data_IF_268728917413
#
_entry.id   IF_268728917413
#
_cell.length_a   1.000
_cell.length_b   1.000
_cell.length_c   1.000
_cell.angle_alpha   90.00
_cell.angle_beta   90.00
_cell.angle_gamma   90.00
#
_symmetry.space_group_name_H-M   'P 1'
#
loop_
_entity.id
_entity.type
_entity.pdbx_description
1 polymer ?
#
# COMPACT_ATOMS: atom_id res chain seq x y z
N UNK A 1 6.52 68.21 -12.62
CA UNK A 1 5.60 67.08 -11.67
C UNK A 1 5.94 65.97 -12.45
N UNK A 2 7.30 64.72 -12.25
CA UNK A 2 7.59 63.89 -13.08
C UNK A 2 7.40 62.90 -12.40
N UNK A 3 6.23 61.98 -12.19
CA UNK A 3 5.95 60.64 -11.60
C UNK A 3 7.31 59.68 -12.44
N UNK A 4 7.91 58.94 -11.99
CA UNK A 4 8.99 58.31 -12.71
C UNK A 4 8.57 56.77 -13.45
N UNK A 5 7.98 56.63 -14.58
CA UNK A 5 7.99 56.47 -15.49
C UNK A 5 8.30 54.45 -15.19
N UNK A 6 9.75 54.60 -15.03
CA UNK A 6 10.67 53.94 -14.66
C UNK A 6 10.20 52.87 -13.59
N UNK A 7 9.75 53.04 -12.75
CA UNK A 7 8.84 52.65 -11.28
C UNK A 7 7.84 52.03 -11.46
N UNK A 8 7.11 52.16 -12.43
CA UNK A 8 5.75 51.60 -13.03
C UNK A 8 6.18 50.62 -14.05
N UNK A 9 7.17 50.75 -14.64
CA UNK A 9 7.36 49.22 -15.66
C UNK A 9 8.28 48.38 -15.05
N UNK A 10 9.20 48.86 -13.85
CA UNK A 10 10.37 47.79 -13.04
C UNK A 10 8.74 46.88 -12.07
N UNK A 11 8.16 47.66 -11.54
CA UNK A 11 7.18 47.02 -10.64
C UNK A 11 6.16 45.88 -11.49
N UNK A 12 5.86 45.85 -13.12
CA UNK A 12 5.23 45.59 -14.05
C UNK A 12 6.19 43.82 -13.83
N UNK A 13 7.42 44.71 -14.47
CA UNK A 13 8.01 43.32 -14.87
C UNK A 13 8.29 42.03 -13.46
N UNK A 14 8.67 42.84 -12.45
CA UNK A 14 8.46 41.97 -11.29
C UNK A 14 7.37 40.69 -11.04
N UNK A 15 6.26 42.15 -10.99
CA UNK A 15 4.58 41.13 -11.23
C UNK A 15 4.53 40.11 -12.06
N UNK A 16 5.35 40.07 -13.54
CA UNK A 16 5.45 39.61 -14.33
C UNK A 16 6.34 38.20 -14.43
N UNK A 17 7.30 38.34 -13.60
CA UNK A 17 8.05 37.41 -13.44
C UNK A 17 7.71 36.40 -11.68
N UNK A 18 7.10 37.21 -10.98
CA UNK A 18 6.38 36.43 -9.71
C UNK A 18 5.24 35.69 -10.50
N UNK A 19 4.44 35.91 -11.49
CA UNK A 19 3.21 35.04 -11.84
C UNK A 19 3.95 33.81 -12.83
N UNK A 20 4.98 34.34 -13.46
CA UNK A 20 5.61 33.43 -14.68
C UNK A 20 6.02 32.38 -13.68
N UNK A 21 7.00 32.43 -12.61
CA UNK A 21 7.58 31.45 -11.87
C UNK A 21 6.50 30.94 -10.78
N UNK A 22 4.99 31.52 -10.51
CA UNK A 22 4.64 30.63 -9.95
C UNK A 22 3.38 29.63 -10.57
N UNK A 23 3.28 29.94 -12.20
CA UNK A 23 3.06 29.03 -12.98
C UNK A 23 3.68 28.01 -13.25
N UNK A 24 5.18 28.22 -12.69
CA UNK A 24 6.37 26.33 -13.34
C UNK A 24 6.06 25.83 -12.60
N UNK A 25 5.30 26.49 -11.08
CA UNK A 25 5.42 25.26 -9.83
C UNK A 25 4.75 24.50 -10.07
N UNK A 26 4.77 23.29 -10.88
CA UNK A 26 4.13 21.73 -11.08
C UNK A 26 4.45 21.36 -9.58
N UNK A 27 3.09 21.03 -9.01
CA UNK A 27 4.11 19.41 -7.74
C UNK A 27 4.13 18.57 -8.32
N UNK A 28 5.00 18.22 -8.20
CA UNK A 28 5.52 16.64 -8.66
C UNK A 28 4.86 15.94 -8.01
N UNK A 29 3.62 15.13 -8.28
CA UNK A 29 3.34 14.05 -7.49
C UNK A 29 3.63 12.90 -8.31
N UNK A 30 3.66 11.78 -7.27
CA UNK A 30 4.08 10.51 -8.20
C UNK A 30 2.49 10.29 -9.29
N UNK A 31 2.68 10.15 -10.84
CA UNK A 31 2.21 9.54 -11.83
C UNK A 31 2.38 8.44 -12.41
N UNK A 32 1.95 7.29 -11.40
CA UNK A 32 2.48 6.09 -12.03
C UNK A 32 1.52 5.11 -12.54
N UNK A 33 0.44 6.20 -13.15
CA UNK A 33 -0.73 5.90 -14.49
C UNK A 33 -1.13 4.78 -13.20
N UNK A 34 -1.52 4.33 -12.33
CA UNK A 34 -2.99 3.84 -11.56
C UNK A 34 -3.46 4.89 -11.24
N UNK A 35 -4.51 4.05 -10.43
CA UNK A 35 -5.75 4.51 -9.78
C UNK A 35 -6.43 5.65 -10.29
N UNK A 36 -6.69 5.69 -11.54
CA UNK A 36 -7.33 6.90 -12.38
C UNK A 36 -8.87 7.04 -12.04
N UNK A 37 -9.13 5.63 -11.58
CA UNK A 37 -10.73 5.53 -11.16
C UNK A 37 -10.05 5.07 -9.30
N UNK A 38 -11.41 5.68 -8.26
CA UNK A 38 -11.01 5.04 -7.37
C UNK A 38 -11.20 3.37 -7.09
N UNK A 39 -10.25 3.02 -6.68
CA UNK A 39 -9.86 0.99 -6.61
C UNK A 39 -11.19 0.60 -6.01
N UNK A 40 -11.06 -0.58 -6.45
CA UNK A 40 -12.11 -1.63 -5.76
C UNK A 40 -12.56 -2.93 -5.80
N UNK A 41 -12.28 -3.56 -4.64
CA UNK A 41 -11.85 -4.67 -4.03
C UNK A 41 -12.24 -4.79 -2.82
N UNK A 42 -12.02 -6.14 -2.28
CA UNK A 42 -11.97 -6.51 -1.13
C UNK A 42 -10.98 -6.60 0.11
N UNK A 43 -10.81 -6.23 1.24
CA UNK A 43 -10.33 -5.75 2.24
C UNK A 43 -10.56 -6.75 3.33
N UNK A 44 -9.66 -7.29 3.95
CA UNK A 44 -9.75 -8.52 5.53
C UNK A 44 -10.37 -7.84 6.53
N UNK A 45 -9.50 -6.53 6.90
CA UNK A 45 -9.63 -6.43 8.16
C UNK A 45 -10.99 -6.16 8.64
N UNK A 46 -12.08 -4.86 8.40
CA UNK A 46 -13.29 -4.82 9.05
C UNK A 46 -13.75 -6.14 9.17
N UNK A 47 -14.21 -7.10 8.68
CA UNK A 47 -14.73 -8.13 9.14
C UNK A 47 -14.28 -9.39 9.83
N UNK A 48 -12.73 -9.25 9.11
CA UNK A 48 -12.07 -10.93 9.81
C UNK A 48 -10.67 -10.34 11.08
N UNK A 49 -10.21 -8.77 11.32
CA UNK A 49 -10.02 -8.59 11.74
C UNK A 49 -8.47 -8.77 11.67
N UNK A 50 -7.86 -9.20 13.18
CA UNK A 50 -6.52 -9.87 13.28
C UNK A 50 -6.67 -11.68 14.13
N UNK A 51 -7.69 -12.04 13.49
CA UNK A 51 -8.29 -13.14 13.72
C UNK A 51 -6.66 -14.55 13.41
N UNK A 52 -6.35 -15.06 14.34
CA UNK A 52 -5.08 -15.79 13.61
C UNK A 52 -5.34 -17.47 14.47
N UNK A 53 -6.72 -17.38 14.99
CA UNK A 53 -7.02 -18.89 15.53
C UNK A 53 -7.87 -19.50 15.36
N UNK A 54 -6.88 -20.09 13.73
CA UNK A 54 -6.92 -21.31 12.71
C UNK A 54 -7.36 -22.59 13.33
N UNK A 55 -7.01 -22.98 14.80
CA UNK A 55 -7.43 -24.29 14.80
C UNK A 55 -9.09 -24.25 15.42
N UNK A 56 -9.14 -23.03 16.34
CA UNK A 56 -10.47 -23.48 16.39
C UNK A 56 -11.33 -22.55 15.64
N UNK A 57 -11.31 -21.52 14.68
CA UNK A 57 -12.05 -20.84 13.74
C UNK A 57 -10.90 -20.60 12.53
N UNK A 58 -11.09 -21.86 11.73
CA UNK A 58 -10.64 -22.03 10.50
C UNK A 58 -11.07 -21.58 9.27
N UNK A 59 -12.17 -20.94 9.36
CA UNK A 59 -12.93 -20.57 7.99
C UNK A 59 -12.83 -18.86 7.82
N UNK A 60 -12.72 -18.54 9.32
CA UNK A 60 -12.36 -16.88 9.29
C UNK A 60 -10.96 -16.68 9.41
N UNK A 61 -10.41 -17.29 10.51
CA UNK A 61 -8.91 -17.18 10.55
C UNK A 61 -7.89 -16.61 9.33
N UNK A 62 -7.24 -15.33 9.23
CA UNK A 62 -6.39 -14.92 8.38
C UNK A 62 -5.50 -15.95 8.45
N UNK A 63 -5.85 -16.38 6.77
CA UNK A 63 -5.04 -17.10 6.43
C UNK A 63 -4.81 -17.55 4.92
N UNK A 64 -4.35 -18.20 4.36
CA UNK A 64 -3.80 -18.62 2.70
C UNK A 64 -5.50 -18.83 1.89
N UNK A 65 -5.63 -19.93 2.97
CA UNK A 65 -7.34 -20.52 2.78
C UNK A 65 -8.60 -19.34 2.44
N UNK A 66 -8.35 -18.58 3.07
CA UNK A 66 -9.90 -17.77 3.27
C UNK A 66 -9.54 -16.40 2.29
N UNK A 67 -8.07 -16.12 1.55
CA UNK A 67 -7.94 -15.19 0.47
C UNK A 67 -8.08 -16.04 -0.95
N UNK A 68 -7.69 -17.50 -0.77
CA UNK A 68 -7.93 -18.25 -1.84
C UNK A 68 -9.47 -18.38 -2.26
N UNK A 69 -10.74 -18.32 -1.08
CA UNK A 69 -12.15 -18.24 -1.09
C UNK A 69 -12.62 -17.14 -1.57
N UNK A 70 -12.03 -16.06 -0.64
CA UNK A 70 -12.46 -14.74 -1.47
C UNK A 70 -12.41 -14.09 -3.14
N UNK A 71 -11.02 -14.85 -3.29
CA UNK A 71 -10.68 -14.89 -4.54
C UNK A 71 -11.39 -15.49 -5.71
N UNK A 72 -11.90 -17.00 -4.96
CA UNK A 72 -12.92 -17.84 -6.15
C UNK A 72 -14.42 -17.11 -6.21
N UNK A 73 -14.61 -16.71 -5.25
CA UNK A 73 -16.33 -15.76 -4.95
C UNK A 73 -16.05 -14.90 -5.77
N UNK A 74 -14.94 -13.87 -5.75
CA UNK A 74 -14.82 -12.73 -6.51
C UNK A 74 -15.23 -12.62 -7.83
N UNK A 75 -13.92 -13.94 -8.01
CA UNK A 75 -14.77 -14.37 -9.99
C UNK A 75 -15.72 -14.90 -10.13
N UNK A 76 -16.05 -15.60 -9.68
CA UNK A 76 -17.38 -15.95 -10.12
C UNK A 76 -18.64 -15.59 -9.78
N UNK A 77 -18.53 -14.78 -8.94
CA UNK A 77 -20.01 -14.18 -7.87
C UNK A 77 -20.12 -13.31 -8.73
N UNK A 78 -19.91 -12.57 -9.56
CA UNK A 78 -20.22 -11.25 -10.26
C UNK A 78 -19.63 -9.83 -10.18
N UNK A 79 -18.77 -9.72 -8.73
CA UNK A 79 -17.66 -8.94 -8.38
C UNK A 79 -17.07 -8.23 -8.94
N UNK A 80 -15.87 -9.41 -9.51
CA UNK A 80 -15.13 -9.16 -11.14
C UNK A 80 -15.80 -8.27 -11.61
N UNK A 81 -17.00 -8.60 -12.13
CA UNK A 81 -17.82 -7.88 -13.49
C UNK A 81 -18.27 -6.97 -13.22
N UNK A 82 -18.52 -6.58 -11.63
CA UNK A 82 -18.53 -5.33 -11.44
C UNK A 82 -17.49 -4.08 -11.13
N UNK A 83 -16.65 -4.54 -11.24
CA UNK A 83 -15.69 -4.32 -11.56
C UNK A 83 -14.61 -3.94 -10.15
N UNK A 84 -14.60 -5.14 -9.08
CA UNK A 84 -13.94 -5.22 -7.81
C UNK A 84 -13.08 -6.37 -8.66
N UNK A 85 -11.61 -5.71 -8.26
CA UNK A 85 -10.49 -6.71 -8.72
C UNK A 85 -9.34 -6.73 -7.81
N UNK A 86 -9.59 -6.10 -6.95
CA UNK A 86 -8.52 -6.12 -5.44
C UNK A 86 -8.77 -7.25 -4.55
N UNK A 87 -7.77 -8.15 -4.27
CA UNK A 87 -7.95 -8.95 -3.17
C UNK A 87 -6.88 -8.75 -2.17
N UNK A 88 -7.24 -7.62 -0.87
CA UNK A 88 -6.07 -7.12 0.02
C UNK A 88 -6.12 -7.89 1.04
N UNK A 89 -4.89 -8.17 1.29
CA UNK A 89 -4.57 -9.05 3.06
C UNK A 89 -4.39 -7.37 3.69
N UNK A 90 -4.87 -7.64 4.86
CA UNK A 90 -4.17 -6.72 5.54
C UNK A 90 -3.64 -6.69 7.21
N UNK A 91 -3.41 -6.28 7.83
CA UNK A 91 -2.37 -6.75 9.46
C UNK A 91 -2.53 -8.45 9.86
N UNK A 92 -1.89 -8.94 10.24
CA UNK A 92 -1.78 -10.24 11.11
C UNK A 92 -1.31 -11.09 10.10
N UNK A 93 -0.84 -10.90 8.70
CA UNK A 93 -0.11 -11.98 7.93
C UNK A 93 1.14 -12.64 8.05
N UNK A 94 1.94 -11.50 8.79
CA UNK A 94 3.56 -12.26 8.94
C UNK A 94 3.80 -13.10 9.84
N UNK A 95 4.87 -13.82 9.63
CA UNK A 95 5.37 -14.14 10.98
C UNK A 95 6.08 -13.09 12.12
N UNK A 96 6.04 -13.54 13.06
CA UNK A 96 6.36 -12.04 14.26
C UNK A 96 8.02 -11.96 14.56
N UNK A 97 8.46 -13.04 13.50
CA UNK A 97 10.13 -11.70 13.42
C UNK A 97 10.50 -11.91 11.60
N UNK A 98 11.29 -11.50 11.24
CA UNK A 98 11.70 -11.32 9.63
C UNK A 98 12.38 -12.80 9.75
N UNK A 99 13.35 -13.09 8.77
CA UNK A 99 14.22 -14.18 8.40
C UNK A 99 15.57 -13.38 9.00
N UNK A 100 16.90 -14.09 8.60
CA UNK A 100 18.16 -13.64 9.29
C UNK A 100 18.82 -12.57 8.11
N UNK A 101 17.98 -12.45 6.89
CA UNK A 101 18.30 -11.37 6.47
C UNK A 101 17.92 -9.76 6.18
N UNK A 102 16.90 -10.27 7.14
CA UNK A 102 15.90 -9.01 7.64
C UNK A 102 14.30 -8.95 6.46
N UNK A 103 14.31 -9.81 5.94
CA UNK A 103 12.92 -9.94 4.89
C UNK A 103 11.98 -10.68 5.74
N UNK A 104 10.92 -9.45 5.52
CA UNK A 104 9.23 -10.35 5.94
C UNK A 104 9.21 -11.80 6.13
N UNK A 105 8.54 -12.45 6.21
CA UNK A 105 8.29 -14.34 6.08
C UNK A 105 6.41 -13.86 6.42
N UNK A 106 6.14 -14.85 5.32
CA UNK A 106 4.07 -15.35 6.04
C UNK A 106 4.47 -16.00 7.10
N UNK A 107 3.23 -16.29 7.52
CA UNK A 107 3.30 -16.96 8.98
C UNK A 107 2.91 -18.36 8.05
N UNK A 108 4.02 -19.40 8.63
CA UNK A 108 4.43 -20.77 7.73
C UNK A 108 3.48 -21.79 8.24
N UNK A 109 2.77 -21.68 8.97
CA UNK A 109 0.97 -22.51 9.74
C UNK A 109 0.10 -22.00 8.59
N UNK A 110 -0.57 -20.74 8.40
CA UNK A 110 -1.33 -19.86 8.32
C UNK A 110 -1.54 -19.79 6.34
N UNK A 111 0.40 -19.43 6.04
CA UNK A 111 0.21 -19.35 4.69
C UNK A 111 1.84 -20.07 3.63
N UNK A 112 0.90 -21.58 4.03
CA UNK A 112 2.33 -22.36 4.18
C UNK A 112 3.17 -22.48 2.63
N UNK A 113 2.23 -21.65 1.70
CA UNK A 113 2.76 -21.59 -0.26
C UNK A 113 3.40 -20.50 -0.21
N UNK A 114 3.45 -19.62 0.89
CA UNK A 114 4.10 -18.52 0.85
C UNK A 114 3.13 -17.50 -0.17
N UNK A 115 3.50 -15.92 -0.07
CA UNK A 115 3.14 -15.04 -0.73
C UNK A 115 2.84 -15.03 -2.09
N UNK A 116 4.01 -15.36 -2.44
CA UNK A 116 3.99 -15.29 -4.11
C UNK A 116 2.93 -16.74 -4.84
N UNK A 117 3.17 -17.49 -4.24
CA UNK A 117 2.31 -18.49 -4.68
C UNK A 117 0.51 -18.32 -4.40
N UNK A 118 -0.01 -17.22 -3.39
CA UNK A 118 -0.99 -17.01 -3.16
C UNK A 118 -1.56 -16.20 -4.45
N UNK A 119 -0.43 -14.73 -4.53
CA UNK A 119 -0.27 -13.65 -5.43
C UNK A 119 -0.20 -14.54 -7.11
N UNK A 120 0.19 -15.20 -7.72
CA UNK A 120 -0.15 -16.12 -8.60
C UNK A 120 -1.89 -16.85 -8.78
N UNK A 121 -1.97 -17.36 -7.42
CA UNK A 121 -3.06 -18.29 -7.68
C UNK A 121 -4.19 -16.36 -8.40
N UNK A 122 -4.53 -15.51 -7.35
CA UNK A 122 -5.11 -14.50 -7.22
C UNK A 122 -5.28 -13.96 -8.92
N UNK A 123 -3.83 -14.09 -9.36
CA UNK A 123 -3.64 -13.04 -10.81
C UNK A 123 -4.78 -14.47 -12.15
N UNK A 124 -4.13 -15.73 -11.29
CA UNK A 124 -4.69 -16.97 -11.75
C UNK A 124 -6.26 -16.54 -12.43
N UNK A 125 -7.12 -15.73 -11.60
CA UNK A 125 -8.38 -15.66 -11.10
C UNK A 125 -8.72 -14.66 -12.17
N UNK A 126 -7.17 -13.48 -12.65
CA UNK A 126 -7.80 -12.44 -13.20
C UNK A 126 -7.62 -11.39 -11.76
N UNK A 127 -7.99 -11.25 -10.84
CA UNK A 127 -7.84 -10.37 -9.78
C UNK A 127 -6.55 -9.72 -9.37
N UNK A 128 -5.75 -9.18 -8.92
CA UNK A 128 -4.99 -8.46 -8.17
C UNK A 128 -4.71 -8.45 -7.08
N UNK A 129 -3.19 -8.13 -6.56
CA UNK A 129 -3.58 -8.79 -5.19
C UNK A 129 -2.48 -7.61 -4.13
N UNK A 130 -2.92 -7.82 -3.04
CA UNK A 130 -2.46 -6.50 -2.31
C UNK A 130 -2.27 -6.98 -0.70
N UNK A 131 -1.17 -6.00 -0.80
CA UNK A 131 -0.77 -6.52 0.37
C UNK A 131 -0.60 -5.42 1.77
N UNK A 132 -0.49 -5.36 3.12
CA UNK A 132 -0.40 -4.62 3.89
C UNK A 132 0.48 -4.46 4.67
N UNK A 133 1.67 -3.51 5.13
CA UNK A 133 2.61 -3.04 5.83
C UNK A 133 2.93 -1.85 6.62
N UNK A 134 3.16 -1.35 7.51
CA UNK A 134 3.39 0.02 8.60
C UNK A 134 4.56 0.25 8.27
N UNK A 135 4.55 2.06 7.99
CA UNK A 135 5.73 2.60 8.18
C UNK A 135 6.32 2.18 9.48
N UNK A 136 6.02 2.27 10.76
CA UNK A 136 6.54 2.43 12.24
C UNK A 136 7.51 1.11 12.25
N UNK A 137 7.90 1.10 13.46
CA UNK A 137 9.08 -0.29 14.14
C UNK A 137 7.59 -1.66 14.13
N UNK A 138 6.57 -1.21 14.63
CA UNK A 138 5.78 -2.80 14.45
C UNK A 138 4.15 -2.19 13.43
N UNK A 139 3.83 -2.90 12.92
CA UNK A 139 2.19 -3.06 12.50
C UNK A 139 1.46 -2.62 13.75
N UNK A 140 0.19 -2.15 13.55
CA UNK A 140 -0.85 -1.78 14.71
C UNK A 140 -1.19 -2.99 15.31
N UNK A 141 -1.25 -4.52 14.77
CA UNK A 141 -1.07 -5.85 15.24
C UNK A 141 0.36 -6.19 15.76
N UNK A 142 1.17 -5.33 16.23
CA UNK A 142 2.31 -5.73 16.82
C UNK A 142 3.07 -7.16 15.95
N UNK A 143 3.19 -7.00 14.45
CA UNK A 143 4.01 -7.34 13.36
C UNK A 143 5.67 -6.89 12.89
N UNK A 144 6.50 -7.43 12.63
CA UNK A 144 7.35 -6.36 12.00
C UNK A 144 6.91 -5.18 11.49
N UNK A 145 7.14 -3.93 11.71
CA UNK A 145 7.20 -2.57 10.61
C UNK A 145 8.07 -2.26 9.83
N UNK A 146 8.16 -1.74 8.85
CA UNK A 146 8.97 -1.12 8.12
C UNK A 146 10.17 -0.07 7.85
N UNK A 147 10.01 0.48 9.13
CA UNK A 147 10.57 2.13 8.88
C UNK A 147 12.46 1.73 8.43
N UNK A 148 13.17 0.87 8.69
CA UNK A 148 14.12 0.07 8.86
C UNK A 148 14.73 -0.64 7.65
N UNK A 149 13.48 -0.88 6.66
CA UNK A 149 13.59 -2.01 5.76
C UNK A 149 12.88 -1.54 4.46
N UNK A 150 12.36 -0.42 4.32
CA UNK A 150 11.75 -0.02 3.39
C UNK A 150 11.85 -0.41 1.76
N UNK A 151 13.05 0.12 1.37
CA UNK A 151 13.68 -0.81 0.34
C UNK A 151 13.49 -2.28 0.19
N UNK A 152 13.85 -2.75 1.36
CA UNK A 152 14.26 -4.48 0.95
C UNK A 152 12.57 -4.31 0.96
N UNK A 153 11.66 -4.24 1.82
CA UNK A 153 10.17 -4.79 1.99
C UNK A 153 9.64 -4.54 0.50
N UNK A 154 9.78 -3.11 -0.11
CA UNK A 154 9.05 -2.87 -1.66
C UNK A 154 9.78 -3.80 -2.38
N UNK A 155 10.85 -4.63 -2.80
CA UNK A 155 11.94 -5.13 -3.61
C UNK A 155 10.90 -6.32 -2.97
N UNK A 156 10.37 -6.81 -2.01
CA UNK A 156 10.22 -8.54 -1.56
C UNK A 156 8.89 -7.98 -2.04
N UNK A 157 8.25 -6.86 -1.98
CA UNK A 157 6.63 -7.53 -2.26
C UNK A 157 6.42 -7.07 -4.01
N UNK A 158 7.17 -6.43 -4.42
CA UNK A 158 7.95 -6.43 -6.02
C UNK A 158 7.72 -7.74 -6.44
N UNK A 159 8.72 -8.62 -5.84
CA UNK A 159 8.85 -10.05 -6.27
C UNK A 159 7.96 -11.00 -6.21
N UNK A 160 7.35 -10.68 -5.01
CA UNK A 160 6.27 -11.21 -5.21
C UNK A 160 4.86 -11.11 -5.89
N UNK A 161 4.76 -10.02 -6.82
CA UNK A 161 3.86 -9.91 -7.20
C UNK A 161 2.89 -8.89 -6.66
N UNK A 162 3.01 -8.10 -5.61
CA UNK A 162 1.66 -7.24 -5.53
C UNK A 162 1.12 -6.16 -6.11
N UNK A 163 0.24 -5.93 -6.39
CA UNK A 163 -0.28 -4.79 -6.95
C UNK A 163 -1.09 -3.89 -6.18
N UNK A 164 -1.16 -4.01 -4.95
CA UNK A 164 -1.38 -2.29 -4.24
C UNK A 164 -0.77 -2.97 -2.64
N UNK A 165 -0.12 -1.87 -2.13
CA UNK A 165 0.10 -1.35 -0.63
C UNK A 165 -0.86 -0.96 -0.28
N UNK A 166 -1.37 -1.30 0.98
CA UNK A 166 -1.43 -0.71 2.31
C UNK A 166 -0.57 0.13 3.43
N UNK A 167 0.07 1.13 3.11
CA UNK A 167 0.93 1.51 4.12
C UNK A 167 -0.11 2.33 5.79
N UNK A 168 0.28 1.60 7.06
CA UNK A 168 -0.21 2.09 7.87
C UNK A 168 0.78 3.15 8.23
N UNK A 169 0.65 3.48 10.01
CA UNK A 169 1.81 4.79 10.66
C UNK A 169 1.41 4.17 12.01
N UNK A 170 1.47 3.07 12.53
CA UNK A 170 1.60 2.97 14.11
C UNK A 170 2.81 2.49 14.18
N UNK A 171 3.54 3.37 15.70
CA UNK A 171 4.80 2.53 16.34
C UNK A 171 5.62 3.69 15.13
N UNK A 172 5.42 4.88 15.05
CA UNK A 172 5.94 5.62 14.34
C UNK A 172 6.22 7.04 14.53
N UNK A 173 7.21 7.82 15.08
CA UNK A 173 7.09 9.67 15.66
C UNK A 173 6.85 10.18 14.27
N UNK A 174 6.32 11.35 14.54
CA UNK A 174 5.63 12.26 13.43
C UNK A 174 6.59 12.85 12.61
N UNK A 175 7.39 13.22 12.95
CA UNK A 175 9.01 13.65 12.57
C UNK A 175 9.57 12.49 11.45
N UNK A 176 9.12 11.30 11.77
CA UNK A 176 9.81 10.01 10.96
C UNK A 176 9.02 10.04 9.54
N UNK A 177 7.90 10.39 9.31
CA UNK A 177 7.13 10.18 7.45
C UNK A 177 7.90 11.25 6.95
N UNK A 178 8.65 12.49 7.33
CA UNK A 178 8.84 13.44 6.34
C UNK A 178 10.41 13.09 5.64
N UNK A 179 10.95 11.90 6.84
CA UNK A 179 12.07 11.78 6.14
C UNK A 179 12.17 10.53 4.91
N UNK A 180 11.38 10.10 4.91
CA UNK A 180 11.06 8.94 3.66
C UNK A 180 11.76 8.01 2.72
N UNK A 181 13.21 7.94 4.24
CA UNK A 181 14.09 7.49 3.80
C UNK A 181 14.44 5.90 2.88
#
# INVERSE_FOLDING_TARGET
>A
MSINVSVFLVGRAILFAIIFTSCLLKILALDNGLTRTPPMGWLSWERFRCNVDCKNDPNNCISEKLFMDMADKMASGGYKKAGYEYVIIDDCWSEKKRDQNGRLQADKNRFPSGIKKLADYIHSKGLKFGIYGDFGTLTCGGYPGSIYYLEADANTFAEWGVDYFKMDGCYAEIEQFDEGK
#
